data_IF_537332071880
#
_entry.id   IF_537332071880
#
_cell.length_a   1.000
_cell.length_b   1.000
_cell.length_c   1.000
_cell.angle_alpha   90.00
_cell.angle_beta   90.00
_cell.angle_gamma   90.00
#
_symmetry.space_group_name_H-M   'P 1'
#
loop_
_entity.id
_entity.type
_entity.pdbx_description
1 polymer ?
#
# COMPACT_ATOMS: atom_id res chain seq x y z
N UNK A 1 29.06 -2.51 30.68
CA UNK A 1 30.51 -2.12 30.51
C UNK A 1 30.61 -0.76 30.40
N UNK A 2 31.49 -0.43 31.54
CA UNK A 2 31.80 1.15 31.61
C UNK A 2 32.70 1.59 30.37
N UNK A 3 32.18 3.00 30.27
CA UNK A 3 33.01 3.73 30.29
C UNK A 3 32.39 5.52 30.58
N UNK A 4 32.53 5.95 31.69
CA UNK A 4 33.71 7.74 31.72
C UNK A 4 33.65 7.77 33.29
N UNK A 5 35.16 8.46 33.98
CA UNK A 5 34.83 9.57 34.77
C UNK A 5 35.61 10.75 34.38
N UNK A 6 34.99 11.34 35.02
CA UNK A 6 36.37 13.24 35.58
C UNK A 6 37.22 12.97 35.33
N UNK A 7 37.60 14.32 35.32
CA UNK A 7 39.19 14.85 35.65
C UNK A 7 38.71 16.58 36.00
N UNK A 8 39.37 16.80 37.51
CA UNK A 8 39.39 18.18 38.03
C UNK A 8 40.72 18.32 38.54
N UNK A 9 41.20 19.65 38.89
CA UNK A 9 42.54 19.85 39.77
C UNK A 9 43.57 20.76 38.23
N UNK A 10 44.27 21.35 38.95
CA UNK A 10 44.17 22.10 40.06
C UNK A 10 45.07 23.70 39.31
N UNK A 11 44.65 24.58 40.06
CA UNK A 11 45.23 25.91 40.01
C UNK A 11 47.08 25.76 40.99
N UNK A 12 48.27 26.37 40.56
CA UNK A 12 49.22 26.42 40.89
C UNK A 12 50.12 27.84 40.93
N UNK A 13 50.38 28.49 42.06
CA UNK A 13 50.79 29.53 42.03
C UNK A 13 52.47 30.02 42.19
N UNK A 14 53.03 30.81 41.84
CA UNK A 14 53.90 31.69 42.66
C UNK A 14 55.52 31.98 41.29
N UNK A 15 55.53 33.13 40.77
CA UNK A 15 56.42 34.62 41.73
C UNK A 15 57.97 33.95 41.17
N UNK A 16 58.19 34.77 40.55
CA UNK A 16 59.60 35.86 41.24
C UNK A 16 59.60 37.36 40.38
N UNK A 17 60.30 38.11 40.83
CA UNK A 17 60.71 39.31 40.66
C UNK A 17 62.20 39.78 39.61
N UNK A 18 62.36 40.67 38.68
CA UNK A 18 63.59 41.48 39.12
C UNK A 18 63.53 42.25 38.31
N UNK A 19 64.17 43.74 38.99
CA UNK A 19 64.16 45.07 38.93
C UNK A 19 65.45 45.42 37.92
N UNK A 20 65.25 46.66 37.74
CA UNK A 20 66.43 48.19 37.15
C UNK A 20 66.69 47.86 35.37
N UNK A 21 66.79 48.77 35.20
CA UNK A 21 67.01 50.42 35.26
C UNK A 21 66.56 51.46 34.20
N UNK A 22 66.33 53.18 35.08
CA UNK A 22 66.05 53.70 34.30
C UNK A 22 67.34 54.50 33.75
N UNK A 23 67.22 55.05 32.31
CA UNK A 23 68.63 56.29 31.90
C UNK A 23 67.75 57.06 30.68
N UNK A 24 67.86 58.44 30.89
CA UNK A 24 67.29 59.49 30.06
C UNK A 24 67.75 59.25 28.53
N UNK A 25 67.39 59.72 27.35
CA UNK A 25 68.03 61.00 26.46
C UNK A 25 66.66 61.28 26.07
N UNK A 26 67.15 62.77 26.18
CA UNK A 26 66.84 63.76 24.88
C UNK A 26 65.25 64.03 24.23
N UNK A 27 64.49 65.37 24.74
CA UNK A 27 63.86 66.26 24.28
C UNK A 27 64.13 66.42 22.32
N UNK A 28 63.33 66.53 21.65
CA UNK A 28 62.94 67.46 20.27
C UNK A 28 61.68 67.56 19.98
N UNK A 29 61.46 68.72 20.41
CA UNK A 29 60.45 69.13 20.13
C UNK A 29 60.03 69.24 17.74
N UNK A 30 59.30 68.54 17.78
CA UNK A 30 58.61 68.94 16.42
C UNK A 30 57.26 69.40 16.10
N UNK A 31 56.57 70.52 16.36
CA UNK A 31 55.40 70.99 16.07
C UNK A 31 55.26 70.86 14.55
N UNK A 32 53.87 70.36 14.18
CA UNK A 32 53.58 70.13 13.25
C UNK A 32 51.98 69.85 13.09
N UNK A 33 51.18 70.73 12.82
CA UNK A 33 49.39 70.56 12.74
C UNK A 33 49.07 69.04 12.63
N UNK A 34 48.03 68.69 13.05
CA UNK A 34 46.94 67.88 13.18
C UNK A 34 46.48 68.25 12.23
N UNK A 35 45.99 68.10 11.10
CA UNK A 35 45.12 67.40 9.92
C UNK A 35 44.95 66.42 10.05
N UNK A 36 44.24 65.42 10.96
CA UNK A 36 43.74 64.04 10.67
C UNK A 36 42.14 64.41 9.84
N UNK A 37 42.29 63.57 8.68
CA UNK A 37 41.12 63.60 8.03
C UNK A 37 39.97 63.31 8.63
N UNK A 38 38.85 64.87 8.05
CA UNK A 38 37.89 64.46 9.15
C UNK A 38 37.49 63.25 8.34
N UNK A 39 37.05 62.07 9.25
CA UNK A 39 36.30 61.01 8.84
C UNK A 39 34.77 61.43 9.14
N UNK A 40 34.25 61.66 8.14
CA UNK A 40 32.62 61.89 7.90
C UNK A 40 31.89 60.55 7.63
N UNK A 41 31.10 60.23 8.96
CA UNK A 41 30.97 59.18 9.05
C UNK A 41 29.60 59.49 8.31
N UNK A 42 29.43 59.09 6.85
CA UNK A 42 28.23 58.89 6.06
C UNK A 42 27.25 58.25 6.86
N UNK A 43 26.36 58.71 7.30
CA UNK A 43 25.16 57.62 7.50
C UNK A 43 24.84 56.77 6.43
N UNK A 44 25.30 55.26 6.33
CA UNK A 44 25.15 54.39 5.46
C UNK A 44 23.45 54.05 5.90
N UNK A 45 22.60 54.85 4.59
CA UNK A 45 21.30 54.32 4.57
C UNK A 45 21.24 52.73 4.35
N UNK A 46 20.50 52.22 4.98
CA UNK A 46 19.81 50.76 4.62
C UNK A 46 20.61 50.58 3.37
N UNK A 47 21.22 49.81 3.13
CA UNK A 47 21.80 48.95 1.86
C UNK A 47 20.68 48.04 1.58
N UNK A 48 19.51 48.30 0.98
CA UNK A 48 18.76 47.43 0.53
C UNK A 48 19.26 46.57 -0.91
N UNK A 49 20.01 45.64 -0.50
CA UNK A 49 20.29 44.52 -1.26
C UNK A 49 19.34 43.73 -1.48
N UNK A 50 18.03 43.78 -1.20
CA UNK A 50 16.84 42.90 -1.69
C UNK A 50 15.68 43.60 -1.74
N UNK A 51 14.83 43.47 -2.37
CA UNK A 51 13.35 43.50 -2.55
C UNK A 51 12.37 42.27 -2.78
N UNK A 52 11.20 42.64 -2.07
CA UNK A 52 10.27 41.52 -1.97
C UNK A 52 8.89 41.91 -3.05
N UNK A 53 8.75 40.86 -3.31
CA UNK A 53 7.27 41.06 -3.96
C UNK A 53 6.60 39.49 -3.74
N UNK A 54 5.22 39.52 -3.40
CA UNK A 54 4.20 38.31 -3.36
C UNK A 54 4.07 37.74 -5.17
N UNK A 55 3.96 36.72 -4.94
CA UNK A 55 3.49 36.15 -6.26
C UNK A 55 2.44 36.24 -6.72
N UNK A 56 1.78 36.08 -7.70
CA UNK A 56 0.45 35.70 -8.27
C UNK A 56 -0.62 36.88 -7.91
N UNK A 57 0.09 38.12 -7.90
CA UNK A 57 -0.09 39.50 -6.85
C UNK A 57 -1.56 40.44 -7.79
N UNK A 58 -2.94 39.91 -7.08
CA UNK A 58 -4.13 40.37 -8.03
C UNK A 58 -3.42 42.22 -7.48
N UNK A 59 -2.69 42.49 -8.72
CA UNK A 59 -2.72 44.06 -9.13
C UNK A 59 -2.36 44.54 -10.55
N UNK A 60 -2.71 45.41 -11.15
CA UNK A 60 -2.39 45.82 -12.09
C UNK A 60 -0.96 45.94 -12.41
N UNK A 61 -0.70 45.57 -13.85
CA UNK A 61 0.94 45.92 -14.60
C UNK A 61 0.77 47.34 -15.11
N UNK A 62 1.88 47.52 -14.81
CA UNK A 62 2.97 46.84 -14.16
C UNK A 62 3.02 47.79 -12.80
N UNK A 63 3.86 46.40 -12.21
CA UNK A 63 3.22 46.46 -10.55
C UNK A 63 4.25 46.63 -10.05
N UNK A 64 4.36 47.69 -8.53
CA UNK A 64 5.35 48.10 -8.19
C UNK A 64 6.03 47.75 -6.80
N UNK A 65 7.52 47.52 -7.07
CA UNK A 65 8.06 46.23 -6.07
C UNK A 65 9.06 46.87 -5.43
N UNK A 66 9.91 48.03 -5.54
CA UNK A 66 10.34 48.92 -4.61
C UNK A 66 11.56 49.98 -5.35
N UNK A 67 12.55 50.30 -4.71
CA UNK A 67 12.87 51.59 -5.24
C UNK A 67 14.47 51.65 -4.67
N UNK A 68 15.18 51.66 -5.64
CA UNK A 68 16.58 52.07 -5.98
C UNK A 68 17.13 53.43 -5.54
N UNK A 69 18.02 53.86 -4.37
CA UNK A 69 18.37 54.80 -4.07
C UNK A 69 20.29 55.00 -4.30
N UNK A 70 20.35 56.19 -5.02
CA UNK A 70 21.76 56.46 -4.88
C UNK A 70 21.82 57.42 -4.08
N UNK A 71 23.33 57.46 -3.39
CA UNK A 71 23.89 58.68 -2.38
C UNK A 71 23.99 59.77 -3.19
N UNK A 72 24.54 59.68 -4.34
CA UNK A 72 25.01 61.08 -5.57
C UNK A 72 23.28 61.96 -6.18
N UNK A 73 23.61 63.12 -4.91
CA UNK A 73 22.50 63.88 -5.32
C UNK A 73 22.87 64.94 -6.58
N UNK A 74 22.98 64.06 -7.86
CA UNK A 74 23.09 65.16 -9.02
C UNK A 74 21.66 64.99 -9.75
N UNK A 75 21.10 66.05 -10.11
CA UNK A 75 20.18 66.40 -10.85
C UNK A 75 19.89 65.58 -12.30
N UNK A 76 21.14 65.33 -12.58
CA UNK A 76 21.57 64.54 -13.72
C UNK A 76 22.03 63.30 -13.82
N UNK A 77 21.43 62.25 -12.65
CA UNK A 77 21.44 60.61 -12.42
C UNK A 77 20.28 60.27 -13.11
N UNK A 78 20.13 59.38 -13.84
CA UNK A 78 19.70 58.13 -13.91
C UNK A 78 19.91 56.72 -13.83
N UNK A 79 18.98 56.23 -13.05
CA UNK A 79 18.88 54.86 -12.89
C UNK A 79 18.67 53.60 -13.69
N UNK A 80 18.84 52.84 -13.94
CA UNK A 80 19.30 51.65 -15.06
C UNK A 80 19.08 50.41 -14.48
N UNK A 81 18.78 49.36 -14.84
CA UNK A 81 19.13 47.83 -14.39
C UNK A 81 19.76 47.28 -15.61
N UNK A 82 20.72 45.72 -15.12
CA UNK A 82 21.71 44.98 -15.77
C UNK A 82 21.15 43.45 -15.46
N UNK A 83 21.14 42.71 -16.20
CA UNK A 83 20.75 41.60 -16.13
C UNK A 83 19.94 40.94 -17.20
N UNK A 84 19.79 39.54 -16.92
CA UNK A 84 19.15 39.05 -17.66
C UNK A 84 17.54 38.98 -18.23
N UNK A 85 17.05 39.56 -16.51
CA UNK A 85 15.61 39.62 -16.56
C UNK A 85 15.27 41.11 -16.49
N UNK A 86 16.19 42.38 -16.44
CA UNK A 86 16.53 43.19 -16.73
C UNK A 86 15.62 43.61 -17.68
N UNK A 87 14.12 44.84 -18.09
CA UNK A 87 13.63 45.55 -19.40
C UNK A 87 12.76 43.84 -20.04
N UNK A 88 12.67 43.12 -19.90
CA UNK A 88 11.82 42.11 -19.66
C UNK A 88 11.27 42.22 -18.47
N UNK A 89 11.42 41.51 -17.38
CA UNK A 89 10.22 40.97 -16.58
C UNK A 89 10.44 42.32 -15.34
N UNK A 90 11.47 43.38 -15.12
CA UNK A 90 11.61 44.08 -14.54
C UNK A 90 12.11 45.43 -15.11
N UNK A 91 11.74 46.89 -15.01
CA UNK A 91 11.48 47.46 -15.29
C UNK A 91 11.78 48.95 -14.10
N UNK A 92 13.17 49.72 -14.58
CA UNK A 92 13.32 50.56 -13.45
C UNK A 92 13.13 52.06 -14.28
N UNK A 93 12.27 53.17 -13.10
CA UNK A 93 12.23 54.82 -13.86
C UNK A 93 13.13 55.41 -13.79
N UNK A 94 14.03 55.57 -14.65
CA UNK A 94 15.17 56.41 -14.63
C UNK A 94 14.87 57.59 -13.90
N UNK A 95 14.33 58.36 -13.83
CA UNK A 95 14.16 59.74 -12.78
C UNK A 95 14.17 58.88 -11.49
N UNK A 96 13.24 58.60 -11.11
CA UNK A 96 13.28 58.18 -9.60
C UNK A 96 13.90 56.73 -9.14
N UNK A 97 14.25 55.54 -9.55
CA UNK A 97 14.94 55.00 -9.34
C UNK A 97 13.43 53.38 -8.73
N UNK A 98 12.52 53.58 -8.76
CA UNK A 98 11.23 53.23 -8.41
C UNK A 98 11.41 51.77 -9.49
N UNK A 99 11.33 50.71 -9.47
CA UNK A 99 11.16 49.16 -9.80
C UNK A 99 9.91 48.72 -9.84
N UNK A 100 9.67 48.39 -10.96
CA UNK A 100 8.40 47.77 -11.56
C UNK A 100 8.45 46.52 -12.10
N UNK A 101 7.53 45.24 -11.78
CA UNK A 101 7.54 44.46 -12.57
C UNK A 101 6.37 44.05 -13.79
N UNK A 102 6.82 43.74 -14.87
CA UNK A 102 6.09 43.85 -16.03
C UNK A 102 5.36 43.17 -15.96
N UNK A 103 5.50 41.95 -15.47
CA UNK A 103 4.54 40.71 -15.57
C UNK A 103 3.98 40.05 -14.20
N UNK A 104 3.06 38.96 -14.12
CA UNK A 104 2.65 38.28 -12.92
C UNK A 104 3.89 37.24 -12.78
N UNK A 105 4.80 37.32 -11.39
CA UNK A 105 5.31 36.51 -10.99
C UNK A 105 4.79 34.85 -10.75
N UNK A 106 5.42 33.77 -10.84
CA UNK A 106 5.05 32.47 -10.17
C UNK A 106 6.15 32.34 -9.55
N UNK A 107 6.46 31.47 -8.13
CA UNK A 107 7.75 31.24 -7.19
C UNK A 107 8.18 30.09 -7.79
N UNK A 108 7.44 29.33 -7.68
CA UNK A 108 7.17 27.46 -8.25
C UNK A 108 8.03 27.79 -9.55
N UNK A 109 7.96 28.24 -10.77
CA UNK A 109 8.96 28.75 -11.55
C UNK A 109 10.29 29.47 -11.12
N UNK A 110 10.09 30.91 -10.72
CA UNK A 110 11.49 31.26 -10.54
C UNK A 110 11.32 31.91 -8.92
N UNK A 111 11.81 31.86 -7.73
CA UNK A 111 11.79 32.56 -6.53
C UNK A 111 12.70 33.89 -6.62
N UNK A 112 14.03 33.78 -7.49
CA UNK A 112 14.53 34.97 -6.80
C UNK A 112 15.22 35.33 -8.21
N UNK A 113 15.63 36.66 -8.37
CA UNK A 113 15.56 37.60 -9.51
C UNK A 113 17.11 38.08 -8.86
N UNK A 114 18.43 38.11 -10.02
CA UNK A 114 19.41 38.39 -9.35
C UNK A 114 19.19 39.84 -10.19
N UNK A 115 19.77 40.85 -10.18
CA UNK A 115 19.89 41.93 -10.80
C UNK A 115 20.71 43.46 -10.83
N UNK A 116 21.40 43.60 -11.54
CA UNK A 116 22.63 44.61 -11.24
C UNK A 116 22.46 46.41 -11.55
N UNK A 117 21.83 46.96 -10.63
CA UNK A 117 21.39 48.22 -10.43
C UNK A 117 22.95 49.64 -11.00
N UNK A 118 22.77 50.49 -11.97
CA UNK A 118 23.61 51.29 -12.19
C UNK A 118 22.86 52.67 -12.01
N UNK A 119 23.67 53.41 -11.35
CA UNK A 119 23.60 55.16 -11.34
C UNK A 119 24.13 55.50 -12.28
N UNK A 120 23.95 56.31 -13.76
CA UNK A 120 24.67 56.78 -14.45
C UNK A 120 24.18 58.42 -15.01
N UNK A 121 25.44 59.16 -15.27
CA UNK A 121 25.21 60.60 -15.74
C UNK A 121 24.49 60.66 -16.81
N UNK A 122 23.37 61.53 -16.92
CA UNK A 122 22.90 61.47 -18.34
C UNK A 122 23.19 61.73 -19.17
N UNK A 123 24.00 62.68 -19.44
CA UNK A 123 25.09 63.31 -20.44
C UNK A 123 26.24 62.01 -20.73
N UNK A 124 26.46 61.42 -20.40
CA UNK A 124 28.03 61.11 -20.74
C UNK A 124 27.81 59.38 -20.42
N UNK A 125 26.54 59.11 -20.11
CA UNK A 125 26.37 57.57 -19.47
C UNK A 125 27.39 57.14 -18.67
N UNK A 126 28.46 57.69 -18.29
CA UNK A 126 28.93 57.21 -17.24
C UNK A 126 28.69 56.57 -15.51
N UNK A 127 29.20 55.50 -15.36
CA UNK A 127 28.50 55.19 -14.26
C UNK A 127 29.08 56.21 -12.74
N UNK A 128 27.91 57.25 -11.92
CA UNK A 128 28.14 57.55 -11.17
C UNK A 128 28.76 57.07 -9.53
N UNK A 129 28.52 55.50 -9.62
CA UNK A 129 28.57 55.05 -8.78
C UNK A 129 29.14 54.22 -9.27
N UNK A 130 29.49 52.74 -8.20
CA UNK A 130 30.00 51.70 -8.30
C UNK A 130 28.55 50.76 -8.79
N UNK A 131 28.56 49.63 -9.84
CA UNK A 131 26.86 49.01 -9.93
C UNK A 131 27.13 47.98 -8.89
N UNK A 132 25.44 48.27 -8.46
CA UNK A 132 25.38 47.29 -7.38
C UNK A 132 24.43 46.04 -7.51
N UNK A 133 24.52 44.65 -7.24
CA UNK A 133 24.06 43.75 -7.18
C UNK A 133 23.29 43.98 -5.89
N UNK A 134 21.75 43.13 -6.23
CA UNK A 134 20.43 42.80 -5.66
C UNK A 134 19.68 41.95 -6.27
N UNK A 135 19.30 41.08 -5.25
CA UNK A 135 18.38 40.17 -5.56
C UNK A 135 16.54 40.86 -4.98
N UNK A 136 15.38 40.61 -5.97
CA UNK A 136 14.30 40.29 -6.15
C UNK A 136 13.73 39.22 -5.80
N UNK A 137 13.12 39.14 -4.75
CA UNK A 137 12.83 37.65 -4.03
C UNK A 137 10.59 37.68 -3.43
N UNK A 138 10.58 36.37 -4.63
CA UNK A 138 9.09 36.15 -4.71
C UNK A 138 8.90 35.66 -3.45
N UNK A 139 7.78 36.07 -2.85
CA UNK A 139 7.32 35.69 -1.63
C UNK A 139 5.99 34.70 -1.94
N UNK A 140 6.07 33.43 -1.41
CA UNK A 140 5.24 32.59 -1.58
C UNK A 140 3.72 32.84 -0.81
N UNK A 141 2.63 32.30 -2.02
CA UNK A 141 1.68 32.34 -1.86
C UNK A 141 0.82 30.80 -1.83
N UNK A 142 0.01 30.95 -1.12
CA UNK A 142 -0.58 29.05 -0.86
C UNK A 142 -1.45 29.36 -1.86
N UNK A 143 -1.23 29.06 -3.17
CA UNK A 143 -1.91 29.04 -4.41
C UNK A 143 -1.91 27.23 -5.51
N UNK A 144 -1.05 26.64 -4.55
CA UNK A 144 -1.04 25.42 -5.32
C UNK A 144 -1.83 24.33 -4.26
N UNK A 145 -2.44 23.00 -4.86
CA UNK A 145 -2.93 22.24 -4.24
C UNK A 145 -2.09 20.87 -4.21
N UNK A 146 -2.36 20.32 -2.99
CA UNK A 146 -1.91 19.03 -2.89
C UNK A 146 -2.12 18.10 -4.08
N UNK A 147 -1.40 17.69 -5.03
CA UNK A 147 -1.87 16.45 -5.83
C UNK A 147 -1.18 15.03 -5.84
N UNK A 148 -1.53 14.30 -5.76
CA UNK A 148 -1.11 13.05 -5.78
C UNK A 148 -0.15 12.31 -6.56
N UNK A 149 0.94 11.54 -6.60
CA UNK A 149 1.91 11.21 -7.42
C UNK A 149 1.40 10.52 -8.48
N UNK A 150 0.23 9.55 -8.58
CA UNK A 150 -0.36 8.91 -9.12
C UNK A 150 -2.04 9.37 -9.14
N UNK A 151 -2.79 8.92 -10.42
CA UNK A 151 -4.58 9.27 -10.54
C UNK A 151 -5.03 8.28 -9.77
N UNK A 152 -4.29 6.76 -10.24
CA UNK A 152 -4.81 5.36 -9.92
C UNK A 152 -3.57 4.58 -9.05
N UNK A 153 -3.80 4.26 -8.02
CA UNK A 153 -3.05 3.10 -7.55
C UNK A 153 -3.96 1.81 -7.08
N UNK A 154 -3.11 0.76 -7.63
CA UNK A 154 -3.21 -0.78 -7.18
C UNK A 154 -2.50 -1.31 -6.20
N UNK A 155 -3.28 -2.21 -5.08
CA UNK A 155 -2.98 -2.80 -3.74
C UNK A 155 -3.60 -3.82 -3.73
N UNK A 156 -3.22 -4.73 -3.30
CA UNK A 156 -3.60 -6.21 -2.52
C UNK A 156 -3.22 -6.13 -0.84
N UNK A 157 -4.36 -6.96 -0.12
CA UNK A 157 -4.49 -7.11 0.86
C UNK A 157 -5.69 -8.79 1.23
N UNK A 158 -4.50 -9.43 2.00
CA UNK A 158 -5.41 -10.89 2.48
C UNK A 158 -6.79 -10.21 2.75
N UNK A 159 -7.65 -10.99 2.35
CA UNK A 159 -9.28 -11.31 3.44
C UNK A 159 -8.73 -12.20 4.28
N UNK A 160 -9.48 -11.30 5.29
CA UNK A 160 -10.40 -11.74 6.64
C UNK A 160 -8.59 -10.66 7.21
N UNK A 161 -8.53 -10.23 7.30
CA UNK A 161 -7.31 -9.13 7.25
C UNK A 161 -7.76 -8.61 8.82
N UNK A 162 -6.96 -8.55 10.15
CA UNK A 162 -7.31 -7.87 11.25
C UNK A 162 -7.45 -6.35 10.83
N UNK A 163 -8.59 -5.49 11.59
CA UNK A 163 -8.36 -3.90 11.70
C UNK A 163 -7.00 -3.45 11.53
N UNK A 164 -6.88 -2.67 11.09
CA UNK A 164 -5.14 -1.70 11.06
C UNK A 164 -4.88 -2.63 10.15
N UNK A 165 -4.52 -3.44 9.28
CA UNK A 165 -3.96 -4.27 8.10
C UNK A 165 -3.68 -3.21 7.26
N UNK A 166 -2.21 -2.79 7.41
CA UNK A 166 -1.59 -1.91 6.54
C UNK A 166 -1.81 -2.65 4.83
N UNK A 167 -2.51 -1.61 3.79
CA UNK A 167 -2.64 -2.02 2.62
C UNK A 167 -1.60 -1.19 1.67
N UNK A 168 -1.65 -0.05 1.43
CA UNK A 168 -0.64 1.22 0.71
C UNK A 168 -0.85 2.00 1.33
N UNK A 169 0.51 2.79 0.92
CA UNK A 169 0.85 4.28 1.02
C UNK A 169 0.47 5.38 -0.10
N UNK A 170 -0.11 6.18 0.28
CA UNK A 170 -0.63 7.13 -1.15
C UNK A 170 0.23 8.62 -0.71
N UNK A 171 0.91 9.31 -1.46
CA UNK A 171 1.60 10.53 -1.35
C UNK A 171 1.07 11.31 -2.28
N UNK A 172 0.72 12.31 -2.03
CA UNK A 172 0.62 14.02 -2.48
C UNK A 172 1.48 14.67 -2.18
N UNK A 173 1.82 16.00 -3.29
CA UNK A 173 2.83 16.93 -3.10
C UNK A 173 2.14 17.45 -3.62
N UNK A 174 2.24 18.84 -2.42
CA UNK A 174 2.09 20.62 -2.54
C UNK A 174 3.70 21.44 -2.79
N UNK A 175 3.60 22.03 -4.17
CA UNK A 175 4.32 22.63 -4.75
C UNK A 175 4.67 24.09 -4.28
N UNK A 176 4.07 24.95 -3.00
CA UNK A 176 3.89 25.86 -2.53
C UNK A 176 5.31 25.24 -0.93
N UNK A 177 5.63 26.93 -0.94
CA UNK A 177 7.33 27.09 0.19
C UNK A 177 6.75 26.11 1.52
N UNK A 178 7.57 24.41 1.66
CA UNK A 178 7.71 24.07 2.41
C UNK A 178 8.32 24.66 4.05
N UNK A 179 8.83 25.89 4.00
CA UNK A 179 9.28 26.40 5.02
C UNK A 179 8.14 27.15 5.55
N UNK A 180 7.10 27.71 4.73
CA UNK A 180 6.17 28.64 5.44
C UNK A 180 4.83 27.56 5.99
N UNK A 181 5.12 27.60 7.40
CA UNK A 181 3.97 26.67 7.86
C UNK A 181 2.26 26.56 7.55
N UNK A 182 2.12 25.49 7.80
CA UNK A 182 0.84 24.96 6.97
C UNK A 182 0.46 25.15 5.80
N UNK A 183 1.31 25.87 4.52
CA UNK A 183 1.31 26.01 3.35
C UNK A 183 1.03 24.67 2.13
N UNK A 184 2.40 24.01 2.66
CA UNK A 184 2.51 22.44 2.21
C UNK A 184 2.01 21.20 2.95
N UNK A 185 1.09 21.95 4.21
CA UNK A 185 0.15 20.95 5.02
C UNK A 185 -0.61 19.89 4.46
N UNK A 186 -0.80 18.34 4.14
CA UNK A 186 -1.20 18.17 3.45
C UNK A 186 -2.45 17.39 4.51
N UNK A 187 -3.57 17.07 4.58
CA UNK A 187 -4.75 16.25 5.13
C UNK A 187 -5.52 15.36 3.94
N UNK A 188 -5.47 14.03 4.43
CA UNK A 188 -6.25 12.75 3.54
C UNK A 188 -7.42 12.74 3.93
N UNK A 189 -8.44 12.47 3.58
CA UNK A 189 -10.00 11.69 3.62
C UNK A 189 -10.28 10.82 2.65
N UNK A 190 -10.74 9.67 2.71
CA UNK A 190 -11.82 8.50 2.37
C UNK A 190 -13.29 9.49 1.59
N UNK A 191 -13.27 9.27 0.41
CA UNK A 191 -14.77 9.79 -0.22
C UNK A 191 -15.44 8.68 -0.27
N UNK A 192 -14.85 7.93 -1.07
CA UNK A 192 -15.33 6.42 -1.03
C UNK A 192 -14.60 4.94 -0.79
N UNK A 193 -15.41 4.41 -0.16
CA UNK A 193 -14.87 3.09 0.25
C UNK A 193 -14.19 3.15 1.52
N UNK A 194 -14.84 4.12 2.43
CA UNK A 194 -15.04 4.20 4.18
C UNK A 194 -14.97 2.76 4.97
N UNK A 195 -16.26 2.76 4.86
CA UNK A 195 -16.77 1.21 5.26
C UNK A 195 -16.20 0.09 5.09
N UNK A 196 -15.20 0.23 4.81
CA UNK A 196 -13.79 -1.10 4.37
C UNK A 196 -12.37 -0.70 5.03
N UNK A 197 -12.28 0.34 4.62
CA UNK A 197 -10.79 1.15 4.85
C UNK A 197 -10.43 2.90 5.26
N UNK A 198 -9.62 2.69 5.65
CA UNK A 198 -9.51 4.02 6.09
C UNK A 198 -7.91 4.78 5.87
N UNK A 199 -7.91 6.23 5.59
CA UNK A 199 -6.72 6.11 5.60
C UNK A 199 -6.41 7.67 6.61
N UNK A 200 -5.16 7.40 7.13
CA UNK A 200 -4.54 8.45 8.29
C UNK A 200 -3.50 9.65 8.13
N UNK A 201 -3.39 10.54 8.75
CA UNK A 201 -2.64 11.73 7.99
C UNK A 201 -1.11 11.30 7.15
N UNK A 202 -0.72 9.97 7.14
CA UNK A 202 0.56 9.60 6.59
C UNK A 202 0.29 9.79 5.31
N UNK A 203 -0.83 9.26 4.96
CA UNK A 203 -1.57 9.12 3.60
C UNK A 203 -1.36 7.33 3.63
N UNK A 204 -1.29 6.33 4.84
CA UNK A 204 -1.62 4.91 5.29
C UNK A 204 -2.97 4.62 4.90
N UNK A 205 -3.30 3.66 3.58
CA UNK A 205 -4.79 3.02 4.13
C UNK A 205 -4.56 2.20 4.49
N UNK A 206 -5.49 1.49 5.47
CA UNK A 206 -5.31 0.31 6.25
C UNK A 206 -7.08 -0.25 6.35
N UNK A 207 -7.32 -1.11 6.68
CA UNK A 207 -8.63 -2.26 6.98
C UNK A 207 -9.51 -1.08 8.21
N UNK A 208 -10.72 -1.39 8.24
CA UNK A 208 -11.70 -1.00 8.88
C UNK A 208 -12.40 -2.11 9.74
N UNK A 209 -12.59 -3.08 8.56
CA UNK A 209 -13.39 -4.48 9.31
C UNK A 209 -13.08 -5.66 8.62
N UNK A 210 -12.61 -6.68 9.60
CA UNK A 210 -12.64 -7.96 9.09
C UNK A 210 -13.30 -8.58 7.96
N UNK A 211 -14.43 -7.83 7.92
CA UNK A 211 -15.37 -8.77 7.13
C UNK A 211 -15.10 -8.83 5.82
N UNK A 212 -13.62 -8.57 5.07
CA UNK A 212 -12.97 -8.99 3.90
C UNK A 212 -13.29 -10.12 3.49
N UNK A 213 -13.87 -10.35 2.61
CA UNK A 213 -14.32 -11.85 1.90
C UNK A 213 -14.26 -11.76 0.38
N UNK A 214 -13.10 -12.29 -0.41
CA UNK A 214 -13.14 -12.24 -1.82
C UNK A 214 -14.49 -13.22 -2.37
N UNK A 215 -14.42 -14.37 -1.86
CA UNK A 215 -15.93 -15.13 -2.18
C UNK A 215 -16.72 -14.11 -2.02
N UNK A 216 -17.40 -13.50 -1.60
CA UNK A 216 -18.17 -12.53 -1.50
C UNK A 216 -17.89 -11.35 -2.32
N UNK A 217 -16.78 -10.46 -2.56
CA UNK A 217 -16.46 -9.67 -3.30
C UNK A 217 -14.79 -9.06 -3.19
N UNK A 218 -14.41 -9.80 -4.22
CA UNK A 218 -13.24 -9.75 -5.07
C UNK A 218 -12.74 -8.62 -4.80
N UNK A 219 -12.73 -7.31 -5.29
CA UNK A 219 -12.27 -6.04 -5.63
C UNK A 219 -13.19 -5.01 -5.37
N UNK A 220 -12.28 -3.61 -4.64
CA UNK A 220 -13.13 -2.49 -4.10
C UNK A 220 -12.04 -1.51 -4.81
N UNK A 221 -13.05 -0.32 -4.63
CA UNK A 221 -12.37 0.93 -5.07
C UNK A 221 -12.75 1.86 -3.97
N UNK A 222 -11.30 2.62 -3.75
CA UNK A 222 -11.49 3.54 -2.63
C UNK A 222 -11.07 4.83 -3.43
N UNK A 223 -11.67 5.64 -3.42
CA UNK A 223 -11.25 7.16 -3.77
C UNK A 223 -11.22 8.18 -2.70
N UNK A 224 -9.64 8.71 -2.66
CA UNK A 224 -9.17 9.06 -1.74
C UNK A 224 -8.74 10.67 -2.05
N UNK A 225 -9.21 11.52 -0.91
CA UNK A 225 -9.01 13.08 -1.48
C UNK A 225 -7.84 13.69 -0.86
N UNK A 226 -7.24 14.52 -0.93
CA UNK A 226 -6.40 15.31 -0.36
C UNK A 226 -6.40 16.95 -0.28
N UNK A 227 -6.11 17.48 0.49
CA UNK A 227 -6.49 18.93 0.71
C UNK A 227 -5.49 19.72 1.57
N UNK A 228 -5.00 21.15 1.59
CA UNK A 228 -4.30 21.76 2.00
C UNK A 228 -5.39 21.71 3.27
N UNK A 229 -4.47 22.09 4.77
CA UNK A 229 -4.79 22.41 5.87
C UNK A 229 -5.62 23.12 6.24
N UNK A 230 -4.88 24.14 5.70
CA UNK A 230 -5.90 25.49 5.89
C UNK A 230 -7.55 25.70 5.35
N UNK A 231 -7.61 24.59 4.05
CA UNK A 231 -9.13 24.51 3.76
C UNK A 231 -9.55 25.32 2.75
N UNK A 232 -9.14 26.83 2.87
CA UNK A 232 -9.79 27.84 2.92
C UNK A 232 -9.97 28.44 0.85
N UNK A 233 -9.50 27.66 0.17
CA UNK A 233 -9.86 27.90 -1.54
C UNK A 233 -9.76 26.15 -1.94
N UNK A 234 -10.93 25.55 -2.48
CA UNK A 234 -11.30 25.59 -3.75
C UNK A 234 -11.23 24.03 -4.45
N UNK A 235 -9.59 23.71 -4.29
CA UNK A 235 -9.18 22.73 -4.67
C UNK A 235 -8.43 21.85 -4.15
N UNK A 236 -8.97 20.50 -4.38
CA UNK A 236 -8.40 19.25 -3.96
C UNK A 236 -7.46 18.06 -4.71
N UNK A 237 -6.65 17.39 -4.57
CA UNK A 237 -6.04 16.17 -5.57
C UNK A 237 -6.80 15.19 -4.62
N UNK A 238 -7.47 14.49 -6.41
CA UNK A 238 -8.43 12.91 -5.79
C UNK A 238 -7.57 12.02 -6.39
N UNK A 239 -7.37 10.62 -5.82
CA UNK A 239 -6.58 9.09 -6.42
C UNK A 239 -7.66 8.10 -6.06
N UNK A 240 -7.99 7.40 -6.85
CA UNK A 240 -8.63 6.46 -7.16
C UNK A 240 -7.57 4.94 -6.19
N UNK A 241 -7.50 4.22 -5.09
CA UNK A 241 -6.93 3.03 -5.17
C UNK A 241 -8.06 1.86 -5.82
N UNK A 242 -7.31 1.06 -6.29
CA UNK A 242 -7.87 -0.14 -6.65
C UNK A 242 -7.11 -1.03 -6.03
N UNK A 243 -8.24 -2.14 -5.03
CA UNK A 243 -7.91 -2.81 -4.06
C UNK A 243 -8.35 -4.41 -4.51
N UNK A 244 -7.47 -5.04 -4.63
CA UNK A 244 -7.78 -6.89 -5.23
C UNK A 244 -7.82 -7.99 -3.47
N UNK A 245 -8.73 -8.28 -3.31
CA UNK A 245 -8.42 -9.19 -1.87
C UNK A 245 -7.43 -10.46 -2.36
N UNK A 246 -6.60 -10.99 -1.86
CA UNK A 246 -5.83 -12.10 -2.08
C UNK A 246 -6.86 -12.67 -1.44
N UNK A 247 -6.47 -13.90 -1.81
CA UNK A 247 -7.50 -15.66 -1.43
C UNK A 247 -6.64 -16.49 0.08
N UNK A 248 -7.82 -16.67 0.61
CA UNK A 248 -7.01 -17.02 2.18
C UNK A 248 -8.01 -18.80 2.01
N UNK A 249 -7.04 -19.97 2.04
CA UNK A 249 -7.79 -21.07 1.80
C UNK A 249 -9.00 -21.22 3.40
N UNK A 250 -9.76 -20.66 2.95
CA UNK A 250 -10.70 -20.49 4.31
C UNK A 250 -12.40 -20.98 4.35
N UNK A 251 -12.42 -22.17 2.87
CA UNK A 251 -13.51 -22.56 2.19
C UNK A 251 -12.99 -24.00 2.66
N UNK A 252 -14.37 -25.01 2.67
CA UNK A 252 -14.04 -26.41 2.42
C UNK A 252 -14.68 -27.19 1.06
N UNK A 253 -14.14 -27.96 0.65
CA UNK A 253 -14.93 -28.54 -0.63
C UNK A 253 -16.08 -28.79 -0.05
N UNK A 254 -17.05 -28.78 -0.83
CA UNK A 254 -18.31 -28.79 -0.71
C UNK A 254 -19.01 -29.84 -1.85
N UNK A 255 -19.39 -31.11 -1.25
CA UNK A 255 -20.39 -31.89 -2.59
C UNK A 255 -21.44 -31.09 -3.19
N UNK A 256 -21.22 -31.66 -4.44
CA UNK A 256 -22.31 -31.65 -5.38
C UNK A 256 -23.86 -31.88 -4.94
N UNK A 257 -23.98 -33.15 -4.76
CA UNK A 257 -25.12 -34.02 -3.79
C UNK A 257 -24.90 -34.23 -2.90
N UNK A 258 -25.73 -34.09 -1.46
CA UNK A 258 -25.70 -35.14 -0.48
C UNK A 258 -25.52 -36.27 -0.16
N UNK A 259 -26.39 -37.18 -1.34
CA UNK A 259 -26.45 -38.60 -1.83
C UNK A 259 -25.88 -38.71 -3.20
N UNK A 260 -24.85 -39.92 -3.28
CA UNK A 260 -24.37 -40.28 -4.88
C UNK A 260 -25.21 -41.56 -4.78
N UNK A 261 -25.43 -42.52 -5.99
CA UNK A 261 -26.22 -43.38 -5.85
C UNK A 261 -25.42 -44.41 -7.28
N UNK A 262 -24.91 -44.90 -7.48
CA UNK A 262 -24.31 -46.05 -8.45
C UNK A 262 -24.90 -47.36 -8.51
N UNK A 263 -25.35 -47.96 -9.93
CA UNK A 263 -25.86 -49.14 -10.27
C UNK A 263 -24.73 -49.75 -10.74
N UNK A 264 -23.84 -50.98 -10.30
CA UNK A 264 -22.73 -51.67 -10.50
C UNK A 264 -23.11 -53.51 -10.92
N UNK A 265 -23.04 -53.84 -12.10
CA UNK A 265 -22.84 -55.64 -11.93
C UNK A 265 -21.84 -56.48 -10.66
N UNK A 266 -22.37 -57.15 -10.38
CA UNK A 266 -21.00 -57.81 -9.19
C UNK A 266 -19.91 -58.21 -9.94
N UNK A 267 -20.29 -58.60 -11.10
CA UNK A 267 -19.05 -59.15 -12.07
C UNK A 267 -17.86 -57.93 -12.26
N UNK A 268 -18.46 -56.90 -11.74
CA UNK A 268 -17.31 -55.87 -12.10
C UNK A 268 -15.96 -55.99 -11.26
N UNK A 269 -14.86 -55.51 -12.37
CA UNK A 269 -13.22 -56.24 -12.02
C UNK A 269 -12.62 -55.00 -10.87
N UNK A 270 -12.77 -55.72 -10.00
CA UNK A 270 -11.47 -54.91 -8.94
C UNK A 270 -10.88 -54.06 -9.18
N UNK A 271 -11.08 -52.73 -8.68
CA UNK A 271 -10.26 -51.60 -8.85
C UNK A 271 -10.73 -50.69 -10.10
N UNK A 272 -11.40 -51.17 -10.99
CA UNK A 272 -12.88 -50.29 -12.10
C UNK A 272 -12.75 -49.45 -11.62
N UNK A 273 -13.18 -48.11 -12.00
CA UNK A 273 -13.72 -46.64 -12.06
C UNK A 273 -15.33 -46.89 -11.49
N UNK A 274 -15.89 -46.80 -10.64
CA UNK A 274 -17.58 -46.94 -10.55
C UNK A 274 -18.20 -45.92 -10.79
N UNK A 275 -17.65 -44.34 -10.16
CA UNK A 275 -18.42 -43.34 -11.03
C UNK A 275 -17.46 -42.05 -10.18
N UNK A 276 -17.47 -41.15 -10.49
CA UNK A 276 -16.88 -39.61 -9.98
C UNK A 276 -17.80 -39.12 -8.98
N UNK A 277 -17.52 -38.45 -8.02
CA UNK A 277 -17.80 -37.41 -6.91
C UNK A 277 -17.58 -36.16 -7.38
N UNK A 278 -18.45 -35.13 -7.19
CA UNK A 278 -18.25 -33.99 -7.55
C UNK A 278 -17.88 -32.83 -6.26
N UNK A 279 -17.18 -32.02 -6.32
CA UNK A 279 -16.93 -31.03 -4.99
C UNK A 279 -16.92 -30.07 -5.20
N UNK A 280 -17.56 -28.81 -5.36
CA UNK A 280 -17.06 -26.82 -5.52
C UNK A 280 -16.68 -26.63 -4.32
N UNK A 281 -15.25 -26.13 -4.48
CA UNK A 281 -14.57 -25.27 -3.66
C UNK A 281 -14.45 -23.90 -3.62
N UNK A 282 -14.84 -22.64 -3.18
CA UNK A 282 -15.06 -21.16 -3.88
C UNK A 282 -13.97 -20.41 -3.66
N UNK A 283 -12.98 -21.21 -3.30
CA UNK A 283 -11.17 -20.93 -3.23
C UNK A 283 -10.62 -20.65 -3.89
N UNK A 284 -9.26 -19.93 -4.68
CA UNK A 284 -8.58 -19.99 -5.87
C UNK A 284 -7.82 -21.21 -6.11
N UNK A 285 -7.97 -21.64 -7.31
CA UNK A 285 -7.33 -22.64 -7.86
C UNK A 285 -6.41 -23.82 -7.01
N UNK A 286 -5.29 -22.82 -6.12
CA UNK A 286 -4.13 -22.69 -5.66
C UNK A 286 -4.51 -23.31 -4.37
N UNK A 287 -5.69 -23.10 -3.28
CA UNK A 287 -5.91 -23.44 -2.31
C UNK A 287 -7.45 -24.16 -2.56
N UNK A 288 -7.63 -25.09 -3.33
CA UNK A 288 -9.10 -25.80 -3.65
C UNK A 288 -8.38 -27.14 -3.36
N UNK A 289 -7.03 -27.84 -3.13
CA UNK A 289 -6.67 -29.28 -3.20
C UNK A 289 -7.68 -30.48 -2.59
N UNK A 290 -8.09 -30.95 -3.01
CA UNK A 290 -9.36 -31.84 -2.06
C UNK A 290 -8.91 -33.25 -2.23
N UNK A 291 -8.78 -33.98 -0.82
CA UNK A 291 -9.05 -35.23 -0.12
C UNK A 291 -9.56 -35.66 -0.18
N UNK A 292 -10.21 -37.01 -0.38
CA UNK A 292 -11.14 -37.92 -0.20
C UNK A 292 -11.14 -39.35 0.73
N UNK A 293 -12.01 -39.29 1.69
CA UNK A 293 -11.74 -40.65 2.74
C UNK A 293 -13.31 -40.90 2.55
N UNK A 294 -13.33 -42.34 3.00
CA UNK A 294 -14.36 -42.97 3.54
C UNK A 294 -14.40 -43.08 5.19
N UNK A 295 -15.73 -42.13 5.62
CA UNK A 295 -15.27 -41.85 7.06
C UNK A 295 -16.31 -42.98 8.09
N UNK A 296 -17.54 -42.90 7.64
CA UNK A 296 -18.87 -43.93 8.19
C UNK A 296 -18.53 -45.13 7.13
N UNK A 297 -19.30 -46.11 7.85
CA UNK A 297 -20.12 -47.39 6.91
C UNK A 297 -19.65 -48.71 7.67
N UNK A 298 -20.34 -49.83 7.12
CA UNK A 298 -19.85 -51.29 7.74
C UNK A 298 -19.11 -52.15 7.15
N UNK A 299 -18.83 -51.40 5.83
CA UNK A 299 -17.72 -51.67 4.41
C UNK A 299 -16.68 -51.15 3.43
N UNK A 300 -16.05 -50.16 4.99
CA UNK A 300 -15.02 -49.05 4.46
C UNK A 300 -13.99 -50.71 3.90
N UNK A 301 -14.07 -51.50 3.67
CA UNK A 301 -12.35 -52.16 3.58
C UNK A 301 -13.03 -53.01 1.89
N UNK A 302 -13.68 -52.51 1.41
CA UNK A 302 -14.83 -53.33 0.51
C UNK A 302 -14.13 -51.96 -0.60
N UNK A 303 -14.15 -50.39 -0.23
CA UNK A 303 -14.37 -49.81 -1.36
C UNK A 303 -12.82 -48.71 -1.40
N UNK A 304 -12.01 -48.19 -2.08
CA UNK A 304 -11.13 -47.16 -2.06
C UNK A 304 -12.11 -45.86 -3.10
N UNK A 305 -11.12 -44.14 -2.01
CA UNK A 305 -11.73 -43.72 -3.15
C UNK A 305 -10.22 -43.17 -3.25
N UNK A 306 -10.23 -42.30 -5.07
CA UNK A 306 -9.14 -41.99 -4.99
C UNK A 306 -9.36 -40.06 -5.41
N UNK A 307 -7.93 -39.27 -5.40
CA UNK A 307 -8.41 -38.10 -6.04
C UNK A 307 -7.81 -38.32 -7.29
N UNK A 308 -8.44 -37.96 -8.03
CA UNK A 308 -7.93 -37.41 -9.87
C UNK A 308 -7.43 -36.33 -9.86
N UNK A 309 -6.02 -36.36 -9.91
CA UNK A 309 -5.28 -34.91 -9.79
C UNK A 309 -5.65 -34.45 -10.83
N UNK A 310 -6.02 -34.37 -12.07
CA UNK A 310 -6.82 -33.48 -13.09
C UNK A 310 -8.03 -32.99 -13.13
N UNK A 311 -8.68 -33.41 -12.60
CA UNK A 311 -10.43 -32.92 -12.20
C UNK A 311 -10.33 -32.53 -10.81
N UNK A 312 -10.09 -32.87 -9.81
CA UNK A 312 -10.15 -32.71 -8.47
C UNK A 312 -10.97 -33.45 -7.98
N UNK A 313 -11.34 -34.48 -8.70
CA UNK A 313 -12.96 -35.70 -8.24
C UNK A 313 -12.52 -36.76 -7.31
N UNK A 314 -13.51 -37.11 -7.00
CA UNK A 314 -13.66 -38.39 -6.37
C UNK A 314 -13.86 -39.91 -6.77
N UNK A 315 -12.92 -40.23 -7.42
CA UNK A 315 -12.65 -41.52 -7.85
C UNK A 315 -13.35 -43.22 -6.89
N UNK A 316 -14.20 -43.98 -6.76
CA UNK A 316 -14.63 -44.69 -6.29
C UNK A 316 -14.51 -45.84 -6.66
N UNK A 317 -13.84 -46.74 -6.20
CA UNK A 317 -13.32 -47.92 -6.89
C UNK A 317 -13.78 -49.41 -5.63
N UNK A 318 -14.00 -50.67 -6.35
CA UNK A 318 -13.76 -51.92 -5.42
C UNK A 318 -12.69 -52.28 -5.05
N UNK A 319 -12.47 -53.02 -3.85
CA UNK A 319 -10.99 -53.26 -3.63
C UNK A 319 -11.81 -55.00 -3.23
N UNK A 320 -12.33 -55.10 -3.57
CA UNK A 320 -12.74 -57.08 -3.35
C UNK A 320 -13.90 -57.21 -4.20
N UNK A 321 -14.20 -58.45 -4.83
CA UNK A 321 -15.37 -58.91 -5.52
C UNK A 321 -16.47 -58.44 -4.86
N UNK A 322 -17.60 -58.31 -5.71
CA UNK A 322 -18.95 -57.86 -5.28
C UNK A 322 -19.66 -59.34 -5.21
N UNK A 323 -20.90 -59.82 -4.92
CA UNK A 323 -21.48 -60.81 -4.98
C UNK A 323 -23.06 -60.50 -4.61
N UNK A 324 -23.74 -60.45 -5.60
CA UNK A 324 -25.32 -60.23 -5.23
C UNK A 324 -26.37 -60.94 -4.10
N UNK A 325 -26.04 -62.18 -4.24
CA UNK A 325 -26.81 -63.06 -3.10
C UNK A 325 -26.27 -62.81 -1.98
N UNK A 326 -24.76 -62.34 -1.60
CA UNK A 326 -24.35 -62.05 -0.37
C UNK A 326 -24.83 -60.21 0.28
N UNK A 327 -24.41 -59.65 -0.73
CA UNK A 327 -24.89 -58.14 -0.23
C UNK A 327 -25.36 -57.40 -1.72
N UNK A 328 -26.68 -56.71 -1.36
CA UNK A 328 -27.52 -56.09 -2.61
C UNK A 328 -26.98 -54.68 -2.24
N UNK A 329 -26.83 -54.59 -1.33
CA UNK A 329 -26.73 -52.51 -1.07
C UNK A 329 -25.16 -52.49 -0.24
N UNK A 330 -24.24 -51.63 -0.47
CA UNK A 330 -23.09 -50.77 0.30
C UNK A 330 -23.53 -49.81 0.48
N UNK A 331 -23.89 -49.11 1.58
CA UNK A 331 -24.12 -47.67 2.03
C UNK A 331 -22.78 -47.21 3.14
N UNK A 332 -22.21 -45.99 2.48
CA UNK A 332 -21.38 -45.42 3.89
C UNK A 332 -21.19 -43.94 3.10
N UNK A 333 -20.51 -43.19 4.30
CA UNK A 333 -20.37 -42.06 4.20
C UNK A 333 -18.83 -41.46 3.53
N UNK A 334 -18.45 -40.36 2.74
CA UNK A 334 -17.53 -40.33 2.43
C UNK A 334 -16.89 -38.65 2.60
N UNK A 335 -16.27 -38.08 3.06
CA UNK A 335 -15.80 -36.54 3.58
C UNK A 335 -14.77 -36.57 2.74
N UNK A 336 -14.83 -34.67 1.99
CA UNK A 336 -13.54 -33.95 1.04
C UNK A 336 -13.56 -33.11 2.05
N UNK A 337 -11.81 -33.10 1.93
CA UNK A 337 -10.83 -32.19 2.91
C UNK A 337 -10.14 -31.71 1.97
N UNK A 338 -9.77 -30.32 2.20
CA UNK A 338 -8.92 -29.99 1.71
C UNK A 338 -7.72 -29.83 3.08
N UNK A 339 -6.47 -30.36 2.55
CA UNK A 339 -5.31 -30.93 3.94
C UNK A 339 -4.24 -29.55 4.04
N UNK A 340 -4.63 -28.95 3.11
CA UNK A 340 -3.83 -27.57 3.48
C UNK A 340 -4.80 -26.04 3.70
N UNK A 341 -6.13 -26.03 4.57
CA UNK A 341 -7.25 -25.35 4.77
C UNK A 341 -6.47 -24.55 6.20
N UNK A 342 -6.67 -23.38 6.40
CA UNK A 342 -6.01 -23.05 7.42
C UNK A 342 -7.86 -22.86 8.66
N UNK A 343 -7.87 -23.85 9.21
CA UNK A 343 -8.72 -24.24 10.26
C UNK A 343 -9.42 -22.68 10.85
N UNK A 344 -8.00 -21.79 11.77
CA UNK A 344 -8.58 -20.68 11.96
C UNK A 344 -9.35 -19.71 10.72
N UNK A 345 -9.34 -20.27 10.30
CA UNK A 345 -10.31 -18.69 9.25
C UNK A 345 -11.28 -19.72 8.53
N UNK A 346 -11.30 -21.08 8.40
CA UNK A 346 -12.45 -22.00 7.82
C UNK A 346 -13.85 -21.87 8.55
N UNK A 347 -14.37 -21.39 7.73
CA UNK A 347 -15.94 -21.38 7.14
C UNK A 347 -16.66 -22.20 8.31
N UNK A 348 -17.51 -22.28 8.89
CA UNK A 348 -18.43 -23.16 9.84
C UNK A 348 -18.86 -23.95 8.84
N UNK A 349 -18.87 -24.54 7.44
CA UNK A 349 -19.38 -25.43 6.87
C UNK A 349 -19.39 -26.95 7.00
N UNK A 350 -18.67 -27.31 8.31
CA UNK A 350 -18.27 -28.58 8.48
C UNK A 350 -19.09 -29.72 7.78
N UNK A 351 -20.48 -29.45 8.13
CA UNK A 351 -21.27 -30.32 7.27
C UNK A 351 -21.30 -30.87 6.51
N UNK A 352 -21.31 -29.50 5.07
CA UNK A 352 -21.37 -29.81 3.98
C UNK A 352 -20.65 -30.81 2.78
N UNK A 353 -19.45 -31.02 3.46
CA UNK A 353 -17.94 -32.04 3.43
C UNK A 353 -18.15 -33.43 3.59
N UNK A 354 -19.57 -33.46 3.64
CA UNK A 354 -19.79 -34.84 3.73
C UNK A 354 -20.67 -35.35 2.72
N UNK A 355 -21.09 -36.86 2.36
CA UNK A 355 -21.86 -36.94 1.74
C UNK A 355 -22.18 -38.49 1.38
N UNK A 356 -23.26 -38.93 1.20
CA UNK A 356 -23.42 -40.48 1.93
C UNK A 356 -23.58 -41.33 0.40
N UNK A 357 -23.22 -42.43 0.15
CA UNK A 357 -22.56 -43.36 -1.57
C UNK A 357 -23.78 -44.23 -1.09
N UNK A 358 -24.50 -44.66 -2.08
CA UNK A 358 -25.31 -45.96 -2.35
C UNK A 358 -24.62 -46.47 -3.22
N UNK A 359 -24.31 -47.88 -3.09
CA UNK A 359 -24.10 -48.75 -3.99
C UNK A 359 -25.01 -49.67 -4.59
N UNK A 360 -25.93 -49.84 -5.24
CA UNK A 360 -26.81 -51.58 -5.95
C UNK A 360 -25.87 -51.87 -6.33
N UNK A 361 -25.69 -52.91 -5.92
CA UNK A 361 -25.20 -54.38 -7.01
C UNK A 361 -26.84 -54.96 -7.60
N UNK A 362 -26.25 -55.05 -8.96
CA UNK A 362 -27.18 -55.79 -10.06
C UNK A 362 -26.58 -57.09 -10.16
N UNK A 363 -27.51 -58.06 -9.94
CA UNK A 363 -27.31 -59.65 -10.60
C UNK A 363 -27.13 -59.68 -12.13
N UNK A 364 -25.67 -60.63 -11.86
CA UNK A 364 -25.35 -60.94 -13.53
C UNK A 364 -25.54 -62.81 -13.36
N UNK A 365 -26.40 -63.12 -14.19
CA UNK A 365 -26.99 -64.48 -14.03
C UNK A 365 -25.79 -65.46 -14.44
N UNK A 366 -25.75 -65.85 -12.79
CA UNK A 366 -24.71 -66.86 -12.50
C UNK A 366 -25.20 -68.55 -12.55
N UNK A 367 -24.51 -69.38 -12.86
CA UNK A 367 -25.27 -70.86 -12.82
C UNK A 367 -25.13 -71.20 -11.14
N UNK A 368 -26.12 -71.91 -10.45
CA UNK A 368 -26.92 -72.03 -9.30
C UNK A 368 -26.20 -72.70 -8.64
N UNK A 369 -25.42 -71.82 -7.03
CA UNK A 369 -24.49 -72.49 -6.28
C UNK A 369 -25.28 -73.17 -5.44
N UNK A 370 -24.67 -73.83 -4.29
CA UNK A 370 -24.70 -75.00 -3.55
C UNK A 370 -24.92 -73.89 -2.03
N UNK A 371 -25.55 -73.66 -1.25
CA UNK A 371 -25.33 -72.69 0.06
C UNK A 371 -24.67 -73.75 1.28
N UNK A 372 -24.02 -74.82 0.85
CA UNK A 372 -23.30 -75.65 1.67
C UNK A 372 -22.23 -76.55 0.31
N UNK A 373 -21.56 -76.98 0.75
CA UNK A 373 -20.33 -78.17 -0.23
C UNK A 373 -20.90 -79.39 -0.08
N UNK A 374 -21.62 -79.63 0.98
CA UNK A 374 -22.25 -81.08 1.30
C UNK A 374 -23.84 -81.12 2.18
N UNK A 375 -24.46 -81.01 1.87
CA UNK A 375 -25.72 -81.42 2.84
C UNK A 375 -26.22 -82.72 3.30
N UNK A 376 -25.47 -82.70 4.84
CA UNK A 376 -25.75 -84.05 5.50
C UNK A 376 -27.20 -84.35 5.74
N UNK A 377 -27.61 -85.42 5.83
CA UNK A 377 -29.40 -85.97 5.95
C UNK A 377 -28.93 -87.25 6.65
N UNK A 378 -29.58 -87.37 7.74
CA UNK A 378 -29.70 -88.48 8.62
C UNK A 378 -30.99 -89.22 8.34
N UNK A 379 -31.27 -90.29 7.75
CA UNK A 379 -32.50 -91.10 7.28
C UNK A 379 -32.53 -92.17 8.47
N UNK A 380 -33.18 -92.79 8.92
CA UNK A 380 -33.55 -94.15 9.81
C UNK A 380 -33.88 -95.50 8.67
N UNK A 381 -33.00 -96.43 9.12
CA UNK A 381 -33.49 -97.49 8.72
C UNK A 381 -34.88 -97.78 8.20
N UNK A 382 -35.70 -98.23 7.47
CA UNK A 382 -37.18 -98.50 7.23
C UNK A 382 -38.16 -97.66 7.60
N UNK A 383 -38.05 -96.15 7.48
CA UNK A 383 -38.62 -94.81 7.41
C UNK A 383 -39.04 -94.89 5.93
N UNK A 384 -40.59 -94.82 5.52
CA UNK A 384 -41.09 -94.82 4.30
C UNK A 384 -40.91 -93.93 3.85
N UNK A 385 -40.59 -93.56 2.34
CA UNK A 385 -40.44 -92.13 1.86
C UNK A 385 -40.71 -90.99 2.30
N UNK A 386 -39.68 -90.43 2.79
CA UNK A 386 -40.28 -88.93 3.32
C UNK A 386 -40.54 -88.39 2.01
N UNK A 387 -41.83 -87.75 2.82
CA UNK A 387 -42.62 -86.67 1.91
C UNK A 387 -41.23 -85.44 1.96
N UNK A 388 -40.00 -85.56 1.12
CA UNK A 388 -39.44 -84.65 0.57
C UNK A 388 -40.31 -83.16 0.78
N UNK A 389 -40.08 -82.52 1.65
CA UNK A 389 -41.68 -81.71 1.62
C UNK A 389 -41.13 -80.73 0.18
N UNK A 390 -42.31 -80.44 -0.56
CA UNK A 390 -42.62 -79.71 -1.77
C UNK A 390 -41.90 -77.72 -1.00
N UNK A 391 -40.80 -77.71 -0.25
CA UNK A 391 -39.97 -76.77 -0.27
C UNK A 391 -39.01 -77.46 -0.65
N UNK A 392 -38.92 -77.22 -2.11
CA UNK A 392 -37.68 -77.46 -3.27
C UNK A 392 -36.60 -76.53 -2.49
N UNK A 393 -35.39 -77.22 -2.89
CA UNK A 393 -34.23 -76.20 -3.15
C UNK A 393 -34.78 -74.85 -3.23
N UNK A 394 -34.72 -73.91 -2.49
CA UNK A 394 -34.96 -72.48 -2.76
C UNK A 394 -33.67 -72.29 -3.41
N UNK A 395 -33.22 -72.31 -4.52
CA UNK A 395 -31.92 -71.74 -5.69
C UNK A 395 -33.17 -70.25 -5.48
N UNK A 396 -32.33 -69.58 -4.86
CA UNK A 396 -32.73 -68.02 -5.10
C UNK A 396 -32.28 -67.81 -6.36
N UNK A 397 -33.18 -67.33 -7.53
CA UNK A 397 -33.07 -67.03 -8.46
C UNK A 397 -33.03 -65.30 -8.06
#
# INVERSE_FOLDING_TARGET
MYVLPMLLAAMGTCLCLLVATATSAHVAQLDTPSMLPTLRRHKRDWIWNQMHIDEERNAPLPHYVGKIKSSVNRKNAKYLLKGEYAEKVFRVKEDTGDVFALERLDREKISEYHLVALVVDKNTNRNLESPSSFTIKVHDVNDNWPVFTHRVFNASVPEMSAVGTSVTHLTAVDADDPTIADHTSVTYEVLKGNEYFAIDQSGLISTTTKDLDRETKARYEVVVEARDAQGLRGDSGTATVLITLQDINDNFPIFTQTKYTFAVPEDIRVGSPLGSLFVEDPDEPQNRMTKYSIVQGEYRDTFSIETDSTHNEGIIKPMKPLDYERIKQYTFTIEAMDPTINLRYASSASAKNKARVIINVTDVDEPPIFQQPFYHFQLRENQKKPLIGSRGLRVHR
#
